data_IF_982608803818
#
_entry.id   IF_982608803818
#
_cell.length_a   1.000
_cell.length_b   1.000
_cell.length_c   1.000
_cell.angle_alpha   90.00
_cell.angle_beta   90.00
_cell.angle_gamma   90.00
#
_symmetry.space_group_name_H-M   'P 1'
#
loop_
_entity.id
_entity.type
_entity.pdbx_description
1 polymer ?
#
# COMPACT_ATOMS: atom_id res chain seq x y z
N UNK A 1 -15.31 5.04 34.85
CA UNK A 1 -16.12 5.16 33.23
C UNK A 1 -15.65 4.65 32.32
N UNK A 2 -16.25 3.14 31.84
CA UNK A 2 -15.80 2.74 30.48
C UNK A 2 -16.64 2.60 29.26
N UNK A 3 -15.31 3.48 28.51
CA UNK A 3 -15.63 3.51 27.24
C UNK A 3 -15.96 2.26 26.38
N UNK A 4 -17.43 1.92 26.53
CA UNK A 4 -17.55 0.58 25.73
C UNK A 4 -18.49 1.09 24.16
N UNK A 5 -17.69 1.22 22.94
CA UNK A 5 -17.58 1.53 21.90
C UNK A 5 -18.06 0.34 20.83
N UNK A 6 -19.67 -0.01 21.38
CA UNK A 6 -19.99 -1.28 20.78
C UNK A 6 -20.27 -1.30 19.23
N UNK A 7 -20.09 -0.28 18.59
CA UNK A 7 -20.62 0.18 17.13
C UNK A 7 -19.28 0.32 15.92
N UNK A 8 -19.24 -0.70 14.93
CA UNK A 8 -18.17 0.06 14.41
C UNK A 8 -18.27 0.75 13.85
N UNK A 9 -17.02 1.77 13.62
CA UNK A 9 -16.90 3.05 12.74
C UNK A 9 -17.05 2.95 11.45
N UNK A 10 -17.88 3.80 10.89
CA UNK A 10 -18.22 3.24 9.28
C UNK A 10 -16.72 4.04 8.74
N UNK A 11 -16.20 2.86 8.09
CA UNK A 11 -15.04 3.17 6.99
C UNK A 11 -15.25 3.80 6.27
N UNK A 12 -14.37 5.42 5.85
CA UNK A 12 -14.32 5.90 4.86
C UNK A 12 -13.80 5.30 3.52
N UNK A 13 -13.11 4.00 3.37
CA UNK A 13 -12.88 3.04 2.19
C UNK A 13 -12.97 1.17 2.92
N UNK A 14 -13.38 0.58 1.89
CA UNK A 14 -13.30 -1.13 2.60
C UNK A 14 -12.50 -1.21 1.19
N UNK A 15 -11.29 -2.38 1.12
CA UNK A 15 -11.01 -2.84 0.53
C UNK A 15 -11.17 -4.90 0.63
N UNK A 16 -11.91 -5.01 -0.87
CA UNK A 16 -11.96 -6.59 -0.24
C UNK A 16 -11.04 -7.08 -1.61
N UNK A 17 -10.47 -8.25 -1.50
CA UNK A 17 -8.97 -9.20 -2.10
C UNK A 17 -9.01 -10.18 -1.04
N UNK A 18 -8.13 -11.30 -2.14
CA UNK A 18 -8.20 -12.58 -1.89
C UNK A 18 -6.23 -12.63 -0.72
N UNK A 19 -6.40 -13.50 -0.43
CA UNK A 19 -5.15 -13.81 0.45
C UNK A 19 -4.32 -13.63 -0.35
N UNK A 20 -3.97 -14.72 -1.04
CA UNK A 20 -3.09 -14.91 -2.33
C UNK A 20 -2.66 -13.99 -3.00
N UNK A 21 -3.68 -12.87 -3.31
CA UNK A 21 -3.65 -11.50 -4.15
C UNK A 21 -2.81 -10.51 -3.64
N UNK A 22 -3.22 -10.59 -2.17
CA UNK A 22 -2.36 -9.57 -0.57
C UNK A 22 -0.64 -9.88 -1.36
N UNK A 23 -0.74 -11.16 -0.45
CA UNK A 23 0.96 -11.65 -1.19
C UNK A 23 1.50 -10.96 -1.95
N UNK A 24 0.97 -11.43 -3.22
CA UNK A 24 1.96 -10.92 -4.47
C UNK A 24 1.49 -9.29 -4.35
N UNK A 25 0.58 -9.06 -4.09
CA UNK A 25 0.83 -6.85 -3.62
C UNK A 25 2.20 -6.34 -2.90
N UNK A 26 2.54 -7.27 -1.87
CA UNK A 26 3.19 -7.25 -1.14
C UNK A 26 4.58 -7.13 -1.79
N UNK A 27 5.13 -8.32 -2.48
CA UNK A 27 6.53 -8.93 -3.34
C UNK A 27 6.14 -8.33 -4.44
N UNK A 28 5.24 -6.72 -4.72
CA UNK A 28 5.67 -5.79 -5.64
C UNK A 28 5.49 -6.14 -6.92
N UNK A 29 5.30 -8.24 -7.25
CA UNK A 29 4.26 -8.35 -8.69
C UNK A 29 3.65 -7.59 -8.98
N UNK A 30 2.59 -7.06 -8.39
CA UNK A 30 1.12 -6.84 -8.88
C UNK A 30 0.91 -5.38 -8.02
N UNK A 31 0.25 -4.49 -9.35
CA UNK A 31 -0.01 -2.58 -8.44
C UNK A 31 -1.70 -3.27 -7.93
N UNK A 32 -2.24 -2.36 -7.10
CA UNK A 32 -3.58 -2.29 -6.54
C UNK A 32 -4.60 -1.86 -7.93
N UNK A 33 -4.18 -1.07 -9.14
CA UNK A 33 -4.98 -0.63 -10.24
C UNK A 33 -5.11 -1.96 -10.82
N UNK A 34 -4.38 -2.86 -11.27
CA UNK A 34 -4.00 -4.36 -11.80
C UNK A 34 -5.25 -5.13 -10.83
N UNK A 35 -4.87 -5.25 -9.83
CA UNK A 35 -5.86 -6.10 -9.16
C UNK A 35 -7.46 -5.60 -9.18
N UNK A 36 -7.44 -4.29 -9.18
CA UNK A 36 -8.90 -3.74 -9.65
C UNK A 36 -9.73 -3.87 -11.09
N UNK A 37 -8.81 -3.83 -11.89
CA UNK A 37 -8.77 -4.04 -13.23
C UNK A 37 -9.32 -5.71 -13.65
N UNK A 38 -8.19 -6.06 -12.75
CA UNK A 38 -8.61 -8.13 -13.03
C UNK A 38 -9.69 -8.58 -11.99
N UNK A 39 -10.64 -7.81 -11.43
CA UNK A 39 -11.87 -8.11 -10.56
C UNK A 39 -11.26 -8.80 -9.41
N UNK A 40 -10.30 -9.21 -8.94
CA UNK A 40 -9.77 -9.53 -8.13
C UNK A 40 -9.55 -8.93 -6.72
N UNK A 41 -10.14 -7.69 -6.94
CA UNK A 41 -9.92 -6.35 -5.78
C UNK A 41 -11.32 -6.08 -5.90
N UNK A 42 -12.29 -5.79 -5.02
CA UNK A 42 -13.16 -5.00 -4.75
C UNK A 42 -12.97 -3.43 -3.70
N UNK A 43 -12.95 -2.16 -4.67
CA UNK A 43 -12.94 -1.01 -3.66
C UNK A 43 -14.60 -0.18 -3.29
N UNK A 44 -14.59 -0.19 -2.31
CA UNK A 44 -16.11 0.12 -1.85
C UNK A 44 -15.81 1.42 -1.00
N UNK A 45 -16.42 2.92 -1.03
CA UNK A 45 -16.20 4.18 -0.57
C UNK A 45 -15.42 4.99 -0.93
N UNK A 46 -14.58 5.92 -0.59
CA UNK A 46 -13.68 7.21 -1.21
C UNK A 46 -12.09 6.37 -1.95
N UNK A 47 -12.57 6.51 -3.15
CA UNK A 47 -10.97 5.86 -4.02
C UNK A 47 -10.22 7.03 -3.87
N UNK A 48 -10.29 8.24 -3.40
CA UNK A 48 -9.16 9.15 -3.47
C UNK A 48 -8.68 9.07 -1.89
N UNK A 49 -9.14 8.93 -0.82
CA UNK A 49 -8.62 8.43 0.17
C UNK A 49 -7.89 7.21 0.18
N UNK A 50 -7.69 5.96 -0.19
CA UNK A 50 -6.87 4.97 -0.84
C UNK A 50 -5.76 5.15 -1.60
N UNK A 51 -6.09 5.99 -2.53
CA UNK A 51 -5.12 6.61 -3.76
C UNK A 51 -4.18 7.30 -2.92
N UNK A 52 -4.63 8.14 -1.75
CA UNK A 52 -3.40 8.96 -1.00
C UNK A 52 -2.61 8.71 -0.08
N UNK A 53 -3.57 7.51 0.61
CA UNK A 53 -2.46 6.34 1.51
C UNK A 53 -1.80 5.60 0.35
N UNK A 54 -1.94 4.96 -0.62
CA UNK A 54 -1.26 4.02 -1.58
C UNK A 54 -0.02 5.22 -2.21
N UNK A 55 -0.29 6.11 -2.33
CA UNK A 55 1.03 7.12 -2.80
C UNK A 55 2.10 7.64 -0.82
N UNK A 56 2.03 7.47 -0.26
CA UNK A 56 2.31 7.72 0.66
C UNK A 56 3.40 6.44 1.31
N UNK A 57 3.23 4.93 0.26
CA UNK A 57 3.54 4.05 0.04
C UNK A 57 5.51 4.28 -0.38
N UNK A 58 6.58 4.19 0.08
CA UNK A 58 7.82 4.15 -0.82
C UNK A 58 8.03 2.80 -0.93
N UNK A 59 9.19 2.65 -1.46
CA UNK A 59 9.92 2.06 -2.24
C UNK A 59 11.07 2.43 -1.96
N UNK A 60 11.96 0.88 -1.26
CA UNK A 60 13.45 1.31 -0.56
C UNK A 60 14.32 0.77 -1.75
N UNK A 61 15.44 1.60 -1.90
CA UNK A 61 16.85 0.88 -2.81
C UNK A 61 17.33 0.80 -2.03
N UNK A 62 17.87 -0.70 -1.71
CA UNK A 62 18.74 -1.59 -0.87
C UNK A 62 19.87 -1.31 -1.40
N UNK A 63 20.72 -0.53 -2.79
CA UNK A 63 21.77 0.09 -2.38
C UNK A 63 21.44 1.30 -1.63
N UNK A 64 22.46 1.08 -0.35
CA UNK A 64 22.79 2.57 0.40
C UNK A 64 24.41 2.15 0.66
N UNK A 65 25.09 3.23 0.48
CA UNK A 65 26.48 3.88 0.95
C UNK A 65 26.39 3.51 2.60
N UNK A 66 27.25 2.03 3.40
CA UNK A 66 26.90 2.15 5.04
C UNK A 66 27.88 3.25 5.68
N UNK A 67 29.13 3.46 4.61
CA UNK A 67 29.71 4.84 4.46
C UNK A 67 29.89 6.17 3.49
N UNK A 68 29.90 6.70 3.87
CA UNK A 68 29.40 7.85 2.90
C UNK A 68 30.72 8.25 2.34
N UNK A 69 30.74 7.04 0.53
CA UNK A 69 32.27 8.06 -0.27
C UNK A 69 31.26 9.14 -0.83
N UNK A 70 32.28 10.34 -0.67
CA UNK A 70 32.23 11.38 -1.94
C UNK A 70 31.86 10.79 -3.16
N UNK A 71 31.37 11.32 -4.22
CA UNK A 71 31.19 10.70 -5.51
C UNK A 71 32.10 10.01 -5.97
N UNK A 72 32.18 9.02 -6.43
CA UNK A 72 33.07 8.59 -7.96
C UNK A 72 31.59 8.38 -8.37
N UNK A 73 31.56 9.76 -9.05
CA UNK A 73 31.22 10.32 -10.43
C UNK A 73 32.55 10.49 -11.59
N UNK A 74 33.56 9.77 -12.05
CA UNK A 74 34.40 9.82 -12.51
C UNK A 74 34.94 8.78 -13.15
N UNK A 75 34.32 7.95 -14.32
CA UNK A 75 34.11 7.78 -15.98
C UNK A 75 33.13 7.52 -16.60
#
# INVERSE_FOLDING_TARGET
MGIQTDKPMKADTTLTINKSDMSQLLVTELTLPDLLESQKAALKGDSESFMKMASTVVTFTPDFDIVPMPNKSAK
#
